data_IF_674313689171
#
_entry.id   IF_674313689171
#
_cell.length_a   1.000
_cell.length_b   1.000
_cell.length_c   1.000
_cell.angle_alpha   90.00
_cell.angle_beta   90.00
_cell.angle_gamma   90.00
#
_symmetry.space_group_name_H-M   'P 1'
#
loop_
_entity.id
_entity.type
_entity.pdbx_description
1 polymer ?
#
# COMPACT_ATOMS: atom_id res chain seq x y z
N UNK A 1 -24.33 -9.49 17.23
CA UNK A 1 -24.58 -9.39 16.05
C UNK A 1 -23.45 -9.36 15.32
N UNK A 2 -22.81 -10.62 14.78
CA UNK A 2 -21.76 -10.72 14.21
C UNK A 2 -21.41 -9.90 12.93
N UNK A 3 -20.53 -9.17 12.74
CA UNK A 3 -19.91 -8.07 11.69
C UNK A 3 -18.73 -9.33 10.86
N UNK A 4 -19.18 -9.97 9.85
CA UNK A 4 -18.35 -10.56 8.99
C UNK A 4 -17.73 -9.58 8.35
N UNK A 5 -16.22 -8.33 8.55
CA UNK A 5 -15.82 -7.81 7.59
C UNK A 5 -14.41 -8.60 6.66
N UNK A 6 -14.91 -9.45 5.57
CA UNK A 6 -14.26 -10.51 4.81
C UNK A 6 -15.09 -10.13 3.77
N UNK A 7 -14.10 -9.83 2.69
CA UNK A 7 -14.48 -9.46 1.23
C UNK A 7 -14.42 -7.74 1.28
N UNK A 8 -13.00 -7.24 0.37
CA UNK A 8 -12.85 -7.33 -0.75
C UNK A 8 -11.11 -7.13 -1.26
N UNK A 9 -10.71 -7.46 0.11
CA UNK A 9 -9.07 -6.55 -0.26
C UNK A 9 -7.96 -7.11 -0.95
N UNK A 10 -8.19 -8.11 -1.76
CA UNK A 10 -7.15 -8.79 -2.12
C UNK A 10 -7.25 -9.52 -3.51
N UNK A 11 -8.33 -9.14 -4.65
CA UNK A 11 -8.58 -9.51 -6.02
C UNK A 11 -7.93 -9.02 -6.75
N UNK A 12 -6.61 -8.14 -6.61
CA UNK A 12 -5.41 -7.86 -7.71
C UNK A 12 -5.23 -8.79 -7.66
N UNK A 13 -5.21 -10.01 -8.90
CA UNK A 13 -4.18 -10.55 -9.49
C UNK A 13 -4.07 -12.23 -9.02
N UNK A 14 -4.76 -12.84 -8.54
CA UNK A 14 -4.90 -14.46 -8.26
C UNK A 14 -5.64 -15.45 -9.28
N UNK A 15 -6.18 -15.68 -10.40
CA UNK A 15 -6.60 -16.47 -11.51
C UNK A 15 -5.69 -16.14 -12.66
N UNK A 16 -4.41 -16.81 -12.75
CA UNK A 16 -3.58 -16.87 -13.99
C UNK A 16 -3.72 -17.64 -14.66
N UNK A 17 -5.32 -18.58 -14.48
CA UNK A 17 -5.28 -19.95 -15.25
C UNK A 17 -6.64 -20.11 -15.91
N UNK A 18 -7.42 -18.91 -16.45
CA UNK A 18 -8.70 -18.68 -17.72
C UNK A 18 -8.58 -17.58 -17.36
N UNK A 19 -8.73 -17.72 -18.91
CA UNK A 19 -8.83 -16.12 -20.15
C UNK A 19 -9.41 -14.84 -19.26
N UNK A 20 -9.26 -14.11 -19.35
CA UNK A 20 -9.39 -12.47 -19.20
C UNK A 20 -10.52 -11.72 -20.24
N UNK A 21 -11.75 -11.61 -19.40
CA UNK A 21 -12.58 -9.90 -19.89
C UNK A 21 -12.39 -8.64 -19.35
N UNK A 22 -12.91 -8.17 -20.44
CA UNK A 22 -12.61 -6.57 -19.86
C UNK A 22 -13.92 -6.40 -19.02
N UNK A 23 -14.41 -7.51 -18.51
CA UNK A 23 -15.62 -7.23 -17.28
C UNK A 23 -14.88 -7.40 -15.81
N UNK A 24 -13.83 -7.94 -15.54
CA UNK A 24 -12.96 -7.91 -14.45
C UNK A 24 -12.43 -7.13 -13.84
N UNK A 25 -12.30 -6.04 -13.90
CA UNK A 25 -11.93 -4.84 -13.75
C UNK A 25 -12.95 -3.98 -12.99
N UNK A 26 -13.98 -4.38 -13.46
CA UNK A 26 -15.54 -3.97 -12.83
C UNK A 26 -16.17 -4.36 -11.19
N UNK A 27 -15.55 -5.70 -11.49
CA UNK A 27 -15.93 -6.70 -10.67
C UNK A 27 -15.15 -6.57 -9.27
N UNK A 28 -14.09 -6.70 -9.46
CA UNK A 28 -12.95 -5.46 -8.19
C UNK A 28 -13.47 -4.82 -8.05
N UNK A 29 -14.07 -3.74 -8.44
CA UNK A 29 -14.06 -2.29 -7.83
C UNK A 29 -15.45 -2.46 -7.41
N UNK A 30 -15.66 -3.86 -7.10
CA UNK A 30 -17.23 -4.07 -6.56
C UNK A 30 -18.65 -3.49 -7.07
N UNK A 31 -18.79 -3.69 -8.78
CA UNK A 31 -19.63 -4.07 -9.30
C UNK A 31 -21.23 -4.86 -8.53
N UNK A 32 -20.73 -5.84 -8.46
CA UNK A 32 -21.62 -6.64 -7.77
C UNK A 32 -22.39 -6.01 -6.08
N UNK A 33 -21.16 -5.52 -5.28
CA UNK A 33 -21.30 -5.11 -4.26
C UNK A 33 -22.19 -3.33 -4.53
N UNK A 34 -22.45 -2.80 -5.39
CA UNK A 34 -22.74 -2.08 -5.87
C UNK A 34 -21.98 -0.63 -5.44
N UNK A 35 -20.70 -0.55 -5.36
CA UNK A 35 -19.34 0.03 -4.80
C UNK A 35 -19.46 1.10 -5.99
N UNK A 36 -19.58 0.95 -7.10
CA UNK A 36 -19.47 2.01 -7.89
C UNK A 36 -20.43 3.83 -7.88
N UNK A 37 -21.42 3.27 -7.28
CA UNK A 37 -22.05 4.13 -6.71
C UNK A 37 -21.39 5.66 -6.19
N UNK A 38 -20.64 5.38 -5.46
CA UNK A 38 -19.33 6.40 -4.96
C UNK A 38 -18.39 6.88 -6.25
N UNK A 39 -18.39 6.64 -7.48
CA UNK A 39 -17.96 7.39 -8.91
C UNK A 39 -19.07 8.12 -9.37
N UNK A 40 -18.74 9.49 -8.61
CA UNK A 40 -19.61 10.56 -9.08
C UNK A 40 -19.29 11.75 -9.44
N UNK A 41 -17.97 12.29 -9.65
CA UNK A 41 -17.36 13.57 -9.87
C UNK A 41 -16.45 13.15 -10.95
N UNK A 42 -15.99 14.45 -11.77
CA UNK A 42 -15.73 13.94 -13.02
C UNK A 42 -13.81 13.24 -13.01
N UNK A 43 -13.44 13.91 -11.93
CA UNK A 43 -12.27 13.01 -11.48
C UNK A 43 -12.29 11.36 -10.99
N UNK A 44 -13.34 10.92 -10.41
CA UNK A 44 -13.42 9.43 -10.07
C UNK A 44 -13.47 8.81 -11.36
N UNK A 45 -14.21 9.60 -12.46
CA UNK A 45 -14.30 8.99 -13.68
C UNK A 45 -13.12 9.17 -14.90
N UNK A 46 -12.52 9.99 -14.31
CA UNK A 46 -11.14 10.45 -14.80
C UNK A 46 -10.25 9.00 -14.78
N UNK A 47 -10.05 9.52 -13.20
CA UNK A 47 -8.87 8.10 -12.34
C UNK A 47 -9.32 6.87 -12.62
N UNK A 48 -10.35 6.31 -12.49
CA UNK A 48 -11.13 5.25 -12.19
C UNK A 48 -10.73 4.26 -14.09
N UNK A 49 -11.01 5.29 -15.04
CA UNK A 49 -10.82 4.73 -16.70
C UNK A 49 -9.08 4.81 -16.61
N UNK A 50 -8.16 5.56 -16.32
CA UNK A 50 -7.41 5.70 -16.50
C UNK A 50 -6.40 4.55 -15.73
N UNK A 51 -6.78 4.02 -14.49
CA UNK A 51 -6.15 2.85 -13.74
C UNK A 51 -6.77 1.73 -14.87
N UNK A 52 -7.98 1.95 -14.86
CA UNK A 52 -8.61 0.85 -15.93
C UNK A 52 -7.48 0.47 -17.26
N UNK A 53 -7.30 1.78 -17.68
CA UNK A 53 -6.22 1.42 -18.99
C UNK A 53 -4.83 1.06 -18.93
N UNK A 54 -4.03 1.26 -17.47
CA UNK A 54 -3.55 0.84 -16.90
C UNK A 54 -3.63 -0.96 -16.64
N UNK A 55 -4.29 -1.53 -16.35
CA UNK A 55 -5.01 -2.37 -15.58
C UNK A 55 -4.91 -3.62 -17.03
N UNK A 56 -5.82 -2.72 -17.93
CA UNK A 56 -5.57 -3.47 -18.88
C UNK A 56 -4.50 -3.77 -20.20
N UNK A 57 -3.81 -2.86 -20.39
CA UNK A 57 -2.91 -2.75 -20.71
C UNK A 57 -1.46 -3.87 -20.30
N UNK A 58 -1.39 -3.90 -19.11
CA UNK A 58 -0.68 -4.23 -18.78
C UNK A 58 -0.72 -6.03 -17.76
N UNK A 59 -1.62 -6.09 -18.05
CA UNK A 59 -2.50 -7.86 -17.30
C UNK A 59 -1.09 -8.57 -19.00
N UNK A 60 -0.06 -8.85 -17.99
CA UNK A 60 0.84 -9.53 -18.49
C UNK A 60 0.60 -10.64 -18.20
N UNK A 61 0.75 -11.75 -19.41
CA UNK A 61 0.10 -13.14 -19.52
C UNK A 61 1.26 -14.39 -19.44
N UNK A 62 3.07 -13.85 -18.64
CA UNK A 62 3.69 -14.53 -18.44
C UNK A 62 4.71 -14.15 -17.62
N UNK A 63 4.74 -15.33 -17.25
CA UNK A 63 5.78 -15.49 -15.95
C UNK A 63 7.26 -15.49 -16.26
N UNK A 64 8.04 -14.61 -15.48
CA UNK A 64 9.56 -14.70 -16.19
C UNK A 64 10.11 -15.54 -15.09
N UNK A 65 11.05 -16.19 -15.31
CA UNK A 65 12.11 -17.38 -14.37
C UNK A 65 12.86 -16.41 -13.14
N UNK A 66 12.87 -15.11 -13.11
CA UNK A 66 13.65 -14.33 -12.25
C UNK A 66 13.20 -13.17 -11.91
N UNK A 67 12.74 -12.63 -10.06
CA UNK A 67 12.31 -11.90 -9.76
C UNK A 67 12.62 -10.74 -9.89
N UNK A 68 11.66 -9.66 -10.83
CA UNK A 68 12.34 -8.00 -10.88
C UNK A 68 12.35 -7.42 -9.66
N UNK A 69 11.07 -7.97 -8.32
CA UNK A 69 10.65 -7.17 -7.07
C UNK A 69 11.80 -8.62 -6.34
N UNK A 70 12.18 -8.13 -5.04
CA UNK A 70 12.97 -8.53 -4.32
C UNK A 70 11.84 -9.75 -3.44
N UNK A 71 12.35 -10.74 -3.01
CA UNK A 71 11.38 -11.69 -2.42
C UNK A 71 11.67 -11.23 -1.23
N UNK A 72 11.17 -10.17 -0.37
CA UNK A 72 11.44 -9.60 1.03
C UNK A 72 9.69 -8.97 1.11
N UNK A 73 9.29 -9.68 2.20
CA UNK A 73 7.89 -8.83 2.91
C UNK A 73 8.28 -7.89 3.89
N UNK A 74 8.25 -6.49 4.12
CA UNK A 74 7.93 -5.74 4.84
C UNK A 74 6.86 -5.44 5.82
N UNK A 75 7.16 -5.82 7.24
CA UNK A 75 5.70 -5.05 7.70
C UNK A 75 6.23 -4.02 9.18
N UNK A 76 5.84 -3.30 9.47
CA UNK A 76 5.76 -1.54 10.12
C UNK A 76 4.91 -2.27 11.50
N UNK A 77 5.44 -1.90 12.36
CA UNK A 77 4.86 -1.84 13.93
C UNK A 77 5.63 -0.54 14.60
N UNK A 78 5.00 0.72 15.12
CA UNK A 78 5.45 1.57 15.83
C UNK A 78 4.44 2.01 16.73
N UNK A 79 4.90 2.80 17.76
CA UNK A 79 4.37 2.78 19.09
C UNK A 79 4.54 1.75 20.08
N UNK A 80 4.19 2.15 21.39
CA UNK A 80 4.30 1.21 22.61
C UNK A 80 3.52 0.27 22.67
N UNK A 81 2.47 0.23 21.96
CA UNK A 81 0.90 -1.13 22.00
C UNK A 81 2.01 -2.52 21.42
N UNK A 82 1.31 -2.95 21.92
CA UNK A 82 1.55 -4.72 21.88
C UNK A 82 1.23 -4.91 20.16
N UNK A 83 2.37 -5.80 19.62
CA UNK A 83 1.36 -6.79 18.74
C UNK A 83 0.52 -7.27 18.23
N UNK A 84 -0.57 -7.04 17.71
CA UNK A 84 -1.76 -8.10 17.96
C UNK A 84 -1.81 -9.26 17.95
N UNK A 85 -2.50 -9.93 18.66
CA UNK A 85 -2.39 -11.72 18.36
C UNK A 85 -3.30 -12.07 17.34
N UNK A 86 -3.62 -10.99 16.76
CA UNK A 86 -4.96 -11.61 15.50
C UNK A 86 -3.60 -11.31 14.14
N UNK A 87 -2.94 -10.59 14.19
CA UNK A 87 -1.75 -10.35 13.09
C UNK A 87 -0.56 -11.34 13.16
N UNK A 88 -0.32 -11.64 14.56
CA UNK A 88 0.28 -12.53 14.68
C UNK A 88 0.28 -13.96 13.94
N UNK A 89 -1.36 -14.33 13.51
CA UNK A 89 -1.73 -15.20 13.40
C UNK A 89 -1.76 -15.00 11.54
N UNK A 90 -1.90 -14.01 10.95
CA UNK A 90 -1.74 -12.87 9.61
C UNK A 90 -0.21 -13.19 8.71
N UNK A 91 0.54 -13.14 9.98
CA UNK A 91 2.47 -13.25 9.26
C UNK A 91 2.68 -14.47 9.39
N UNK A 92 2.38 -16.04 10.16
CA UNK A 92 2.43 -17.13 9.98
C UNK A 92 1.68 -17.18 8.74
N UNK A 93 0.64 -16.88 8.24
CA UNK A 93 -0.04 -17.20 6.99
C UNK A 93 1.19 -16.44 5.77
N UNK A 94 1.39 -15.53 5.67
CA UNK A 94 2.45 -15.37 4.74
C UNK A 94 3.47 -15.76 4.83
N UNK A 95 4.34 -15.95 5.83
CA UNK A 95 5.31 -16.80 5.99
C UNK A 95 5.57 -18.20 5.62
N UNK A 96 3.79 -19.25 5.42
CA UNK A 96 3.66 -20.17 4.90
C UNK A 96 3.26 -20.45 3.43
N UNK A 97 2.54 -19.26 3.11
CA UNK A 97 2.56 -18.57 1.77
C UNK A 97 3.89 -18.61 1.07
N UNK A 98 4.96 -17.79 1.08
CA UNK A 98 5.94 -17.49 0.72
C UNK A 98 6.76 -18.05 1.18
N UNK A 99 7.31 -19.46 1.02
CA UNK A 99 8.63 -20.31 1.52
C UNK A 99 9.54 -19.56 0.97
N UNK A 100 10.89 -19.53 1.57
CA UNK A 100 12.24 -19.04 0.77
C UNK A 100 12.32 -17.19 0.81
N UNK A 101 10.96 -16.47 0.98
CA UNK A 101 11.29 -15.15 1.54
C UNK A 101 12.01 -14.79 2.39
N UNK A 102 12.46 -13.22 2.83
CA UNK A 102 12.76 -12.91 3.58
C UNK A 102 11.38 -11.84 4.15
N UNK A 103 11.97 -11.67 5.64
CA UNK A 103 10.68 -11.55 6.03
C UNK A 103 11.09 -9.88 7.68
N UNK A 104 11.06 -8.99 7.04
CA UNK A 104 11.33 -7.82 7.60
C UNK A 104 10.60 -7.07 8.53
N UNK A 105 10.92 -6.80 9.84
CA UNK A 105 9.67 -6.32 11.50
C UNK A 105 10.31 -4.52 11.58
N UNK A 106 9.75 -4.20 10.75
CA UNK A 106 10.29 -2.66 11.04
C UNK A 106 9.59 -1.98 12.39
N UNK A 107 10.35 -1.77 13.25
CA UNK A 107 10.05 -0.90 14.87
C UNK A 107 10.64 0.50 15.19
N UNK A 108 10.47 1.24 15.90
CA UNK A 108 10.56 2.36 16.51
C UNK A 108 10.93 1.97 18.19
N UNK A 109 10.72 1.02 18.05
CA UNK A 109 11.09 0.34 19.48
C UNK A 109 12.11 -0.84 19.90
N UNK A 110 12.75 -0.96 20.66
CA UNK A 110 13.54 -2.02 20.68
C UNK A 110 12.89 -3.43 21.44
N UNK A 111 12.17 -4.00 20.17
CA UNK A 111 11.40 -4.79 20.60
C UNK A 111 11.67 -6.04 19.89
N UNK A 112 11.58 -7.19 20.33
CA UNK A 112 11.90 -8.65 19.63
C UNK A 112 10.11 -8.54 18.21
N UNK A 113 10.83 -9.35 17.07
CA UNK A 113 9.83 -9.55 15.71
C UNK A 113 8.67 -10.90 16.61
N UNK A 114 7.25 -10.63 16.41
CA UNK A 114 6.48 -11.22 16.51
C UNK A 114 6.95 -13.26 16.14
N UNK A 115 7.37 -12.74 15.15
CA UNK A 115 7.75 -14.36 14.86
C UNK A 115 9.32 -14.87 14.39
N UNK A 116 9.21 -16.29 14.89
CA UNK A 116 10.55 -16.21 14.44
C UNK A 116 10.94 -16.77 13.33
N UNK A 117 12.42 -16.19 12.92
CA UNK A 117 12.33 -16.35 11.27
C UNK A 117 12.57 -14.43 10.86
N UNK A 118 11.78 -13.83 11.35
CA UNK A 118 11.51 -12.60 11.05
C UNK A 118 13.09 -11.63 10.94
N UNK A 119 14.05 -10.74 10.59
CA UNK A 119 14.94 -9.77 10.84
C UNK A 119 13.96 -8.53 11.23
N UNK A 120 14.49 -8.04 12.49
CA UNK A 120 14.44 -6.70 13.38
C UNK A 120 15.12 -5.81 12.98
N UNK A 121 14.10 -4.56 12.33
CA UNK A 121 14.69 -3.31 11.62
C UNK A 121 14.57 -2.45 12.28
N UNK A 122 15.18 -1.21 13.09
CA UNK A 122 14.62 -0.27 13.69
C UNK A 122 15.11 1.23 13.72
N UNK A 123 13.96 1.81 13.54
CA UNK A 123 14.00 2.71 12.90
C UNK A 123 15.13 4.24 13.15
N UNK A 124 15.52 3.84 14.54
CA UNK A 124 16.73 4.77 15.17
C UNK A 124 17.70 4.56 14.64
N UNK A 125 17.55 3.77 13.56
CA UNK A 125 18.99 3.14 12.63
C UNK A 125 18.55 3.42 11.29
N UNK A 126 17.61 3.82 10.78
CA UNK A 126 17.13 3.60 9.09
C UNK A 126 17.53 5.07 8.90
N UNK A 127 18.70 4.88 7.51
CA UNK A 127 18.96 6.34 6.58
C UNK A 127 17.91 7.08 5.57
N UNK A 128 17.14 6.99 6.23
CA UNK A 128 16.21 8.47 5.87
C UNK A 128 16.83 9.35 4.47
N UNK A 129 16.16 9.54 3.47
CA UNK A 129 17.13 10.10 2.25
C UNK A 129 16.01 11.36 1.96
N UNK A 130 14.47 10.82 2.01
CA UNK A 130 13.92 12.17 1.06
C UNK A 130 12.58 12.59 2.54
N UNK A 131 12.12 11.87 3.34
CA UNK A 131 11.11 12.14 3.99
C UNK A 131 11.38 11.90 5.70
N UNK A 132 12.66 12.52 5.97
CA UNK A 132 12.76 12.24 7.45
C UNK A 132 12.18 13.09 8.31
N UNK A 133 12.27 14.36 8.08
CA UNK A 133 11.09 15.25 8.64
C UNK A 133 9.78 15.52 8.68
N UNK A 134 8.98 14.73 7.51
CA UNK A 134 7.79 14.60 7.31
C UNK A 134 7.11 13.29 8.16
N UNK A 135 8.29 12.40 8.61
CA UNK A 135 8.27 11.39 9.57
C UNK A 135 8.19 11.75 11.13
N UNK A 136 8.64 12.48 11.38
CA UNK A 136 8.92 13.07 12.78
C UNK A 136 8.41 13.78 13.62
N UNK A 137 6.97 14.87 12.00
CA UNK A 137 6.43 15.89 12.23
C UNK A 137 4.51 15.26 12.35
N UNK A 138 4.95 14.15 11.76
CA UNK A 138 3.28 13.54 12.53
C UNK A 138 3.25 12.61 13.89
N UNK A 139 2.37 12.76 14.27
CA UNK A 139 1.99 12.20 15.44
C UNK A 139 0.90 10.90 15.28
N UNK A 140 0.53 10.86 13.80
CA UNK A 140 0.14 9.47 13.44
C UNK A 140 0.65 8.40 12.98
N UNK A 141 0.67 7.44 13.94
CA UNK A 141 1.52 6.28 13.45
C UNK A 141 1.23 5.38 12.08
N UNK A 142 0.01 5.17 11.56
CA UNK A 142 -0.30 4.90 9.96
C UNK A 142 0.22 5.96 9.21
N UNK A 143 0.14 7.61 9.59
CA UNK A 143 1.06 8.29 8.60
C UNK A 143 2.77 8.19 8.13
N UNK A 144 3.00 7.82 9.98
CA UNK A 144 4.61 7.09 9.83
C UNK A 144 4.82 6.11 8.68
N UNK A 145 3.98 4.96 9.34
CA UNK A 145 3.99 4.03 9.01
C UNK A 145 4.42 4.37 6.72
N UNK A 146 3.17 4.51 6.35
CA UNK A 146 2.93 4.88 5.00
C UNK A 146 4.18 5.87 4.42
N UNK A 147 5.07 6.79 5.25
CA UNK A 147 6.42 7.26 4.70
C UNK A 147 7.32 6.49 4.87
N UNK A 148 7.28 5.78 5.93
CA UNK A 148 8.56 4.62 6.02
C UNK A 148 8.86 3.65 4.65
N UNK A 149 7.34 2.93 4.44
CA UNK A 149 6.89 2.28 2.62
C UNK A 149 7.79 2.54 2.01
N UNK A 150 7.68 3.86 1.72
CA UNK A 150 7.85 5.03 0.55
C UNK A 150 9.36 5.00 0.40
N UNK A 151 10.16 4.69 1.86
CA UNK A 151 11.94 5.11 2.27
C UNK A 151 12.04 3.35 2.11
N UNK A 152 11.67 2.89 2.40
CA UNK A 152 11.73 1.45 2.53
C UNK A 152 12.22 0.40 1.32
N UNK A 153 10.72 0.75 0.53
CA UNK A 153 10.39 0.36 -0.97
C UNK A 153 11.51 0.78 -2.14
N UNK A 154 11.67 2.12 -1.57
CA UNK A 154 12.64 2.85 -2.80
C UNK A 154 13.92 1.96 -2.38
N UNK A 155 14.79 2.38 -1.14
CA UNK A 155 16.07 1.36 -0.84
C UNK A 155 15.85 0.19 -1.07
N UNK A 156 15.02 -0.82 -0.74
CA UNK A 156 15.15 -2.39 -0.45
C UNK A 156 14.77 -3.17 -1.68
N UNK A 157 13.30 -2.34 -2.59
CA UNK A 157 12.40 -3.20 -3.21
C UNK A 157 11.70 -3.54 -2.42
N UNK A 158 11.35 -4.93 -2.84
CA UNK A 158 9.84 -5.94 -2.35
C UNK A 158 8.84 -5.59 -2.45
N UNK A 159 8.25 -6.42 -1.21
CA UNK A 159 6.74 -6.02 -0.83
C UNK A 159 6.28 -5.67 0.55
N UNK A 160 5.73 -4.22 0.93
CA UNK A 160 5.22 -4.11 1.70
C UNK A 160 3.61 -4.67 1.77
N UNK A 161 3.24 -5.09 3.22
CA UNK A 161 1.97 -5.20 3.77
C UNK A 161 1.47 -4.94 4.87
N UNK A 162 0.37 -4.49 5.02
CA UNK A 162 -0.40 -4.40 6.57
C UNK A 162 -0.60 -5.36 7.17
N UNK A 163 -0.06 -5.27 8.45
CA UNK A 163 -0.16 -6.57 9.46
C UNK A 163 -1.46 -7.10 9.70
N UNK A 164 -2.37 -6.65 9.00
CA UNK A 164 -3.93 -7.00 9.22
C UNK A 164 -4.19 -7.59 8.33
N UNK A 165 -3.77 -7.50 6.55
CA UNK A 165 -3.76 -8.33 5.70
C UNK A 165 -3.44 -9.86 5.76
N UNK A 166 -4.26 -11.06 5.21
CA UNK A 166 -4.57 -12.08 4.96
C UNK A 166 -3.95 -12.65 3.86
N UNK A 167 -2.45 -13.36 3.23
CA UNK A 167 -2.49 -13.49 1.52
C UNK A 167 -3.46 -14.92 1.21
N UNK A 168 -4.14 -14.52 0.32
CA UNK A 168 -4.60 -15.54 -0.40
C UNK A 168 -3.83 -16.48 -1.56
N UNK A 169 -2.64 -16.20 -2.02
CA UNK A 169 -1.83 -16.84 -2.32
C UNK A 169 -0.23 -16.38 -2.50
N UNK A 170 0.34 -17.19 -3.15
CA UNK A 170 2.14 -16.60 -3.12
C UNK A 170 2.29 -15.38 -4.38
N UNK A 171 2.63 -14.17 -4.09
CA UNK A 171 3.33 -12.96 -5.23
C UNK A 171 4.17 -13.37 -5.85
N UNK A 172 5.07 -15.02 -5.82
CA UNK A 172 6.14 -14.89 -6.89
C UNK A 172 6.24 -14.26 -8.43
N UNK A 173 4.45 -14.84 -8.84
CA UNK A 173 4.33 -14.29 -10.07
C UNK A 173 4.40 -12.92 -10.23
N UNK A 174 3.33 -12.33 -9.54
CA UNK A 174 3.63 -11.05 -9.51
C UNK A 174 5.40 -10.00 -9.50
N UNK A 175 6.33 -10.63 -8.60
CA UNK A 175 7.81 -10.57 -8.20
C UNK A 175 8.04 -10.66 -9.55
N UNK A 176 7.79 -11.95 -10.33
CA UNK A 176 8.39 -12.02 -11.40
C UNK A 176 7.94 -11.14 -12.51
N UNK A 177 7.07 -10.64 -12.78
CA UNK A 177 6.43 -10.29 -13.91
C UNK A 177 6.38 -8.45 -13.79
N UNK A 178 6.61 -7.83 -12.48
CA UNK A 178 6.29 -6.38 -12.62
C UNK A 178 7.54 -5.84 -11.82
N UNK A 179 7.59 -4.39 -12.08
CA UNK A 179 8.63 -3.44 -11.37
C UNK A 179 8.29 -2.72 -10.14
N UNK A 180 6.89 -2.85 -10.39
CA UNK A 180 5.48 -2.14 -9.07
C UNK A 180 4.66 -2.51 -9.36
N UNK A 181 3.56 -2.84 -8.18
CA UNK A 181 2.18 -3.13 -7.96
C UNK A 181 1.68 -2.53 -7.00
N UNK A 182 0.23 -2.04 -7.22
CA UNK A 182 -0.62 -1.95 -5.54
C UNK A 182 -2.09 -2.20 -5.80
N UNK A 183 -2.52 -2.71 -4.32
CA UNK A 183 -3.78 -2.35 -4.82
C UNK A 183 -4.50 -1.08 -5.27
N UNK A 184 -6.11 -1.20 -5.40
CA UNK A 184 -6.74 0.37 -5.28
C UNK A 184 -7.68 0.12 -4.17
N UNK A 185 -7.73 1.26 -3.60
CA UNK A 185 -8.42 1.24 -1.96
C UNK A 185 -10.25 0.76 -2.71
N UNK A 186 -10.55 0.48 -1.77
CA UNK A 186 -12.49 0.18 -1.98
C UNK A 186 -13.18 1.45 -2.31
N UNK A 187 -13.60 1.29 -3.25
CA UNK A 187 -14.70 2.79 -3.34
C UNK A 187 -15.44 2.74 -2.34
N UNK A 188 -15.25 4.05 -1.46
CA UNK A 188 -16.16 4.75 -0.65
C UNK A 188 -16.55 6.34 -0.61
N UNK A 189 -17.44 6.80 0.19
CA UNK A 189 -17.16 7.87 0.25
C UNK A 189 -16.12 8.77 0.42
N UNK A 190 -15.67 9.59 0.16
CA UNK A 190 -14.43 10.48 0.50
C UNK A 190 -14.33 12.05 0.59
N UNK A 191 -13.45 12.61 1.38
CA UNK A 191 -13.53 14.01 1.25
C UNK A 191 -12.76 14.66 0.65
N UNK A 192 -11.87 13.82 -0.30
CA UNK A 192 -11.20 14.42 -1.17
C UNK A 192 -11.68 14.78 -2.31
N UNK A 193 -11.42 15.39 -3.28
CA UNK A 193 -11.69 15.41 -4.84
C UNK A 193 -12.24 14.04 -5.21
N UNK A 194 -12.26 13.01 -5.20
CA UNK A 194 -12.20 12.32 -5.63
C UNK A 194 -12.58 10.97 -4.78
N UNK A 195 -12.81 9.50 -4.57
CA UNK A 195 -13.18 8.03 -4.11
C UNK A 195 -12.11 7.19 -4.77
N UNK A 196 -10.95 7.38 -5.69
CA UNK A 196 -10.35 6.43 -6.59
C UNK A 196 -9.44 6.73 -6.16
N UNK A 197 -8.75 6.17 -5.18
CA UNK A 197 -7.13 5.87 -5.17
C UNK A 197 -6.24 4.60 -5.10
N UNK A 198 -4.83 4.87 -5.49
CA UNK A 198 -3.98 2.99 -5.34
C UNK A 198 -3.82 2.98 -3.35
N UNK A 199 -4.01 2.16 -3.49
CA UNK A 199 -3.81 1.48 -1.88
C UNK A 199 -2.46 1.42 -1.75
N UNK A 200 -2.34 2.21 -0.47
CA UNK A 200 -1.04 1.84 0.32
C UNK A 200 -1.02 0.95 1.00
N UNK A 201 -1.83 0.22 1.50
CA UNK A 201 -2.44 -1.46 2.64
C UNK A 201 -1.53 -2.76 2.22
N UNK A 202 -0.99 -2.67 0.65
CA UNK A 202 -0.43 -3.83 -0.07
C UNK A 202 0.22 -2.82 -1.49
N UNK A 203 1.41 -2.97 -1.29
CA UNK A 203 2.53 -1.90 -2.24
C UNK A 203 3.80 -2.39 -2.55
N UNK A 204 4.15 -2.93 -3.79
CA UNK A 204 5.71 -3.57 -4.04
C UNK A 204 6.38 -2.97 -5.23
N UNK A 205 7.60 -2.79 -4.98
CA UNK A 205 8.56 -1.90 -5.93
C UNK A 205 9.94 -2.40 -6.42
N UNK A 206 10.56 -2.44 -7.26
CA UNK A 206 11.32 -2.59 -7.45
C UNK A 206 12.67 -1.64 -6.85
N UNK A 207 13.69 -1.54 -6.49
CA UNK A 207 14.60 -0.74 -5.62
C UNK A 207 14.69 0.37 -6.76
N UNK A 208 14.54 1.52 -6.39
CA UNK A 208 14.98 2.51 -7.05
C UNK A 208 13.67 3.48 -7.70
N UNK A 209 12.34 2.57 -7.73
CA UNK A 209 11.26 3.09 -9.12
C UNK A 209 10.84 4.17 -8.48
N UNK A 210 10.96 4.85 -10.17
CA UNK A 210 10.52 6.30 -10.16
C UNK A 210 9.03 6.77 -9.56
N UNK A 211 8.00 5.87 -9.91
CA UNK A 211 7.14 6.12 -9.06
C UNK A 211 6.86 6.17 -7.80
N UNK A 212 7.97 5.22 -6.75
CA UNK A 212 7.92 6.12 -4.99
C UNK A 212 8.92 7.12 -5.06
N UNK A 213 9.95 7.48 -5.90
CA UNK A 213 10.65 8.91 -6.09
C UNK A 213 9.91 10.12 -6.15
N UNK A 214 8.85 10.09 -7.62
CA UNK A 214 7.55 11.11 -7.56
C UNK A 214 7.16 11.38 -6.30
N UNK A 215 6.28 9.92 -5.55
CA UNK A 215 5.36 10.29 -4.48
C UNK A 215 5.89 10.71 -3.51
N UNK A 216 7.54 10.27 -3.32
CA UNK A 216 7.97 11.15 -2.48
C UNK A 216 8.85 12.44 -2.31
N UNK A 217 8.88 12.69 -3.51
CA UNK A 217 9.13 14.01 -3.89
C UNK A 217 7.72 14.99 -3.64
N UNK A 218 6.58 14.61 -4.04
CA UNK A 218 5.36 15.38 -4.24
C UNK A 218 5.16 15.44 -2.67
N UNK A 219 5.25 14.18 -1.49
CA UNK A 219 4.91 14.49 -0.39
C UNK A 219 5.50 15.45 0.23
N UNK A 220 6.92 15.26 0.75
CA UNK A 220 8.20 16.39 0.75
C UNK A 220 7.46 17.58 0.58
N UNK A 221 7.06 18.17 -0.65
CA UNK A 221 7.12 19.10 -1.50
C UNK A 221 5.37 20.00 -0.71
N UNK A 222 4.33 19.02 -0.67
CA UNK A 222 2.91 19.33 0.14
C UNK A 222 3.03 19.44 1.18
N UNK A 223 3.70 18.82 1.87
CA UNK A 223 3.67 18.05 3.65
C UNK A 223 2.84 19.36 4.58
N UNK A 224 3.84 20.11 4.74
CA UNK A 224 3.63 21.68 5.29
C UNK A 224 2.62 22.41 4.68
N UNK A 225 2.09 22.00 3.43
CA UNK A 225 1.16 23.28 3.03
C UNK A 225 -0.53 22.43 3.29
N UNK A 226 -0.52 21.09 3.06
CA UNK A 226 -1.50 20.67 3.73
C UNK A 226 -1.65 20.59 5.32
N UNK A 227 -0.69 21.21 6.16
CA UNK A 227 -0.97 21.95 7.47
C UNK A 227 -1.41 22.78 7.49
N UNK A 228 -0.92 23.65 6.73
CA UNK A 228 -1.39 25.17 6.63
C UNK A 228 -2.91 25.31 5.94
N UNK A 229 -3.38 24.29 4.93
CA UNK A 229 -5.08 24.45 4.49
C UNK A 229 -5.51 23.89 5.91
N UNK A 230 -5.17 23.11 6.17
CA UNK A 230 -6.10 22.09 7.65
C UNK A 230 -6.00 22.51 8.98
N UNK A 231 -6.07 23.61 9.17
CA UNK A 231 -5.74 24.17 10.46
C UNK A 231 -6.75 23.39 11.77
N UNK A 232 -5.43 23.27 12.53
CA UNK A 232 -6.04 22.44 14.24
C UNK A 232 -6.42 21.39 14.55
N UNK A 233 -6.38 21.19 15.55
CA UNK A 233 -7.29 19.83 15.82
C UNK A 233 -8.61 19.09 15.88
N UNK A 234 -9.36 19.54 15.09
CA UNK A 234 -10.86 19.55 14.64
C UNK A 234 -10.33 18.27 14.08
N UNK A 235 -11.79 16.98 14.28
CA UNK A 235 -11.31 15.74 13.68
C UNK A 235 -11.43 15.96 12.38
N UNK A 236 -12.46 16.59 11.42
CA UNK A 236 -12.41 16.93 10.29
C UNK A 236 -10.72 17.55 9.59
N UNK A 237 -10.26 18.40 10.27
CA UNK A 237 -9.49 18.65 10.05
C UNK A 237 -8.26 17.96 9.95
N UNK A 238 -7.62 16.88 11.10
CA UNK A 238 -6.72 16.51 11.30
C UNK A 238 -7.36 14.92 10.08
N UNK A 239 -8.47 14.74 9.71
CA UNK A 239 -9.27 13.62 8.68
C UNK A 239 -8.33 14.06 7.21
N UNK A 240 -8.57 15.72 7.08
CA UNK A 240 -8.02 16.15 5.68
C UNK A 240 -6.49 16.18 5.64
N UNK A 241 -5.56 16.54 6.16
CA UNK A 241 -4.28 16.04 6.66
C UNK A 241 -3.73 15.03 6.15
N UNK A 242 -4.60 13.60 6.95
CA UNK A 242 -3.89 12.42 6.90
C UNK A 242 -4.25 12.29 5.72
N UNK A 243 -5.73 12.05 5.03
CA UNK A 243 -5.85 11.75 3.64
C UNK A 243 -5.03 12.01 2.23
N UNK A 244 -4.94 13.59 2.44
CA UNK A 244 -4.16 13.89 1.50
C UNK A 244 -2.24 13.55 1.53
N UNK A 245 -1.78 13.57 3.15
CA UNK A 245 -0.60 12.98 3.32
C UNK A 245 -0.28 11.65 2.69
N UNK A 246 -1.40 10.81 2.60
CA UNK A 246 -1.10 9.53 2.86
C UNK A 246 -2.11 8.78 1.29
N UNK A 247 -3.22 9.32 1.18
CA UNK A 247 -3.63 8.78 -0.28
C UNK A 247 -3.74 9.19 -1.78
N UNK A 248 -2.89 10.69 -1.41
CA UNK A 248 -2.84 11.50 -2.71
C UNK A 248 -1.23 11.65 -2.78
N UNK A 249 -0.31 11.83 -2.23
CA UNK A 249 1.00 11.40 -2.77
C UNK A 249 1.40 10.23 -3.83
N UNK A 250 0.72 8.85 -3.95
CA UNK A 250 0.76 7.67 -4.54
C UNK A 250 0.09 7.85 -5.84
N UNK A 251 -1.13 8.54 -5.98
CA UNK A 251 -1.92 9.05 -6.78
C UNK A 251 -0.61 10.08 -7.80
N UNK A 252 -0.36 10.86 -7.31
CA UNK A 252 0.73 11.83 -7.71
C UNK A 252 2.09 10.92 -8.58
N UNK A 253 2.25 9.99 -7.84
CA UNK A 253 3.48 9.10 -8.39
C UNK A 253 3.19 8.04 -9.53
N UNK A 254 2.05 7.65 -9.43
CA UNK A 254 1.88 7.05 -10.67
C UNK A 254 1.19 7.73 -11.86
N UNK A 255 0.79 8.82 -11.48
CA UNK A 255 0.28 9.74 -12.67
C UNK A 255 1.73 10.62 -13.39
N UNK A 256 2.66 10.62 -12.66
CA UNK A 256 3.76 11.10 -13.12
C UNK A 256 5.11 10.55 -13.63
N UNK A 257 5.18 9.09 -12.83
CA UNK A 257 6.53 8.73 -12.92
C UNK A 257 5.94 7.33 -13.79
#
# INVERSE_FOLDING_TARGET
>A
MKLLISLVNCLLVLFAASGWADSQFDDFMGKESGALRYVQTPEDFRRLNGYREIYNKQIVRQEGSEPLIPKVIHFIWLGSADFPTRSVHHLEQWMKQHPGWQFKFWTDLDRDPPLAGMEKCLISTFPFKRLEDAYYQTDNFGERARILTYEILYREGGLYVDHDLLPYASFDALNASYHFYCGLEPLAPSILSTSVFPGAHLLAAAPGHPILLETMEWLKDHFYSMESQFIGTSALAIKNRVMHRTLWPLSEGIERG
#
